data_IF_163930123882
#
_entry.id   IF_163930123882
#
_cell.length_a   1.000
_cell.length_b   1.000
_cell.length_c   1.000
_cell.angle_alpha   90.00
_cell.angle_beta   90.00
_cell.angle_gamma   90.00
#
_symmetry.space_group_name_H-M   'P 1'
#
loop_
_entity.id
_entity.type
_entity.pdbx_description
1 polymer ?
#
# COMPACT_ATOMS: atom_id res chain seq x y z
N UNK A 1 -25.89 4.58 -5.39
CA UNK A 1 -26.09 5.36 -4.65
C UNK A 1 -24.62 5.99 -3.80
N UNK A 2 -24.47 7.46 -3.53
CA UNK A 2 -23.12 7.90 -3.60
C UNK A 2 -22.57 7.17 -2.00
N UNK A 3 -23.23 6.75 -1.18
CA UNK A 3 -22.35 5.79 0.25
C UNK A 3 -21.89 4.81 -0.49
N UNK A 4 -22.14 3.94 -1.72
CA UNK A 4 -21.55 2.82 -1.88
C UNK A 4 -20.13 2.47 -2.26
N UNK A 5 -19.66 4.21 -2.69
CA UNK A 5 -17.99 4.56 -2.42
C UNK A 5 -16.99 4.29 -1.40
N UNK A 6 -17.62 4.36 -0.62
CA UNK A 6 -17.02 4.04 0.84
C UNK A 6 -16.59 3.10 1.15
N UNK A 7 -17.91 1.93 0.67
CA UNK A 7 -17.61 0.59 0.99
C UNK A 7 -16.73 -0.22 -0.50
N UNK A 8 -16.87 0.57 -1.92
CA UNK A 8 -16.07 0.00 -2.84
C UNK A 8 -14.61 0.40 -2.60
N UNK A 9 -14.22 1.97 -1.78
CA UNK A 9 -13.12 1.64 -1.65
C UNK A 9 -12.54 0.63 -0.48
N UNK A 10 -13.27 1.03 0.69
CA UNK A 10 -12.73 -0.04 1.72
C UNK A 10 -12.46 -1.44 0.89
N UNK A 11 -13.57 -1.84 0.38
CA UNK A 11 -13.19 -3.23 -0.79
C UNK A 11 -11.73 -3.38 -1.57
N UNK A 12 -11.85 -1.91 -2.04
CA UNK A 12 -10.53 -1.90 -2.98
C UNK A 12 -9.17 -2.00 -2.01
N UNK A 13 -9.25 -1.08 -0.85
CA UNK A 13 -8.15 -0.81 -0.29
C UNK A 13 -7.68 -2.48 0.27
N UNK A 14 -8.69 -3.33 0.94
CA UNK A 14 -8.84 -4.70 1.58
C UNK A 14 -7.51 -5.63 -0.06
N UNK A 15 -8.22 -5.02 -1.73
CA UNK A 15 -7.91 -6.24 -2.44
C UNK A 15 -6.20 -5.34 -2.76
N UNK A 16 -5.76 -4.42 -2.31
CA UNK A 16 -4.43 -3.71 -2.86
C UNK A 16 -3.73 -4.08 -1.83
N UNK A 17 -4.46 -4.57 -0.29
CA UNK A 17 -3.81 -5.10 0.69
C UNK A 17 -2.98 -6.53 -0.17
N UNK A 18 -3.67 -7.55 -0.35
CA UNK A 18 -3.36 -8.46 -1.25
C UNK A 18 -2.74 -8.54 -2.57
N UNK A 19 -2.50 -7.30 -2.90
CA UNK A 19 -2.26 -7.39 -4.61
C UNK A 19 -0.54 -6.58 -4.68
N UNK A 20 -0.47 -6.18 -3.33
CA UNK A 20 0.34 -5.66 -2.64
C UNK A 20 1.83 -6.41 -1.85
N UNK A 21 1.06 -7.22 -1.21
CA UNK A 21 1.79 -8.05 -0.63
C UNK A 21 2.14 -9.12 -1.22
N UNK A 22 1.39 -9.78 -2.65
CA UNK A 22 1.52 -10.53 -3.33
C UNK A 22 2.48 -10.15 -4.22
N UNK A 23 2.89 -8.38 -4.64
CA UNK A 23 4.14 -7.91 -5.50
C UNK A 23 5.49 -8.19 -4.25
N UNK A 24 5.31 -8.08 -3.18
CA UNK A 24 6.75 -7.85 -2.50
C UNK A 24 7.48 -10.12 -2.19
N UNK A 25 6.07 -10.86 -2.11
CA UNK A 25 5.79 -12.08 -1.75
C UNK A 25 6.52 -13.44 -2.34
N UNK A 26 6.32 -12.61 -4.07
CA UNK A 26 6.29 -13.94 -5.32
C UNK A 26 7.09 -12.92 -6.42
N UNK A 27 8.06 -13.99 -6.39
CA UNK A 27 9.40 -13.34 -7.00
C UNK A 27 8.95 -12.87 -8.63
N UNK A 28 7.92 -13.08 -9.29
CA UNK A 28 7.76 -12.44 -10.80
C UNK A 28 6.56 -11.39 -9.90
N UNK A 29 6.34 -11.18 -9.76
CA UNK A 29 5.51 -9.83 -9.42
C UNK A 29 6.20 -8.58 -7.94
N UNK A 30 7.23 -9.14 -8.10
CA UNK A 30 8.52 -8.51 -7.19
C UNK A 30 9.49 -7.97 -8.38
N UNK A 31 9.84 -8.63 -9.37
CA UNK A 31 10.55 -7.59 -10.45
C UNK A 31 9.58 -7.03 -11.03
N UNK A 32 8.43 -7.08 -10.67
CA UNK A 32 7.39 -5.84 -11.46
C UNK A 32 7.51 -4.58 -10.32
N UNK A 33 7.23 -4.73 -9.28
CA UNK A 33 7.47 -3.79 -7.93
C UNK A 33 8.31 -3.24 -7.63
N UNK A 34 10.28 -3.99 -7.62
CA UNK A 34 10.82 -3.51 -7.16
C UNK A 34 11.54 -2.13 -7.21
N UNK A 35 11.28 -1.96 -8.81
CA UNK A 35 11.61 -0.34 -9.48
C UNK A 35 11.05 0.49 -8.46
N UNK A 36 10.01 0.84 -7.55
CA UNK A 36 9.60 1.61 -6.88
C UNK A 36 10.15 1.70 -5.24
N UNK A 37 10.57 -0.02 -5.20
CA UNK A 37 11.92 -0.01 -4.09
C UNK A 37 12.95 0.55 -3.80
N UNK A 38 13.42 0.62 -5.30
CA UNK A 38 15.08 1.09 -5.65
C UNK A 38 15.05 2.36 -5.29
N UNK A 39 15.08 3.41 -4.89
CA UNK A 39 15.04 4.37 -3.97
C UNK A 39 15.96 4.61 -3.27
N UNK A 40 17.44 5.26 -3.23
CA UNK A 40 18.63 5.64 -2.09
C UNK A 40 17.43 6.46 -1.46
N UNK A 41 16.55 7.32 -1.97
CA UNK A 41 16.43 8.48 -0.80
C UNK A 41 14.73 8.16 -0.64
N UNK A 42 14.07 8.11 0.76
CA UNK A 42 12.95 7.99 0.75
C UNK A 42 11.86 9.63 1.05
N UNK A 43 11.24 10.01 -0.48
CA UNK A 43 10.72 10.69 -0.40
C UNK A 43 9.59 11.57 -1.75
N UNK A 44 8.65 11.74 -1.58
CA UNK A 44 7.60 12.13 -2.00
C UNK A 44 7.88 11.54 -3.93
N UNK A 45 9.12 11.83 -4.09
CA UNK A 45 9.28 11.88 -5.69
C UNK A 45 9.23 9.61 -5.71
N UNK A 46 10.06 9.08 -4.77
CA UNK A 46 9.51 7.91 -4.61
C UNK A 46 8.19 7.31 -5.11
N UNK A 47 7.29 7.51 -4.18
CA UNK A 47 6.23 7.62 -4.54
C UNK A 47 5.38 7.47 -6.27
N UNK A 48 6.63 8.05 -7.45
CA UNK A 48 6.25 8.53 -8.71
C UNK A 48 7.14 7.45 -9.09
N UNK A 49 7.18 6.66 -8.35
CA UNK A 49 8.53 5.42 -9.18
C UNK A 49 7.65 4.25 -9.38
N UNK A 50 7.03 4.42 -10.08
CA UNK A 50 6.07 3.03 -10.79
C UNK A 50 6.55 2.51 -11.97
N UNK A 51 6.02 1.61 -12.02
CA UNK A 51 6.69 0.17 -12.89
C UNK A 51 5.65 0.68 -14.51
N UNK A 52 6.06 0.12 -15.31
CA UNK A 52 5.07 0.30 -16.94
C UNK A 52 4.53 -1.56 -16.40
N UNK A 53 4.90 -2.11 -16.13
CA UNK A 53 4.02 -3.39 -15.85
C UNK A 53 2.98 -3.33 -14.71
N UNK A 54 2.16 -2.34 -14.42
CA UNK A 54 1.27 -1.70 -13.75
C UNK A 54 -0.03 -2.57 -13.63
N UNK A 55 -0.19 -3.35 -14.89
CA UNK A 55 -1.27 -3.96 -15.35
C UNK A 55 -1.15 -5.46 -14.37
N UNK A 56 0.27 -6.08 -13.65
CA UNK A 56 -0.24 -7.55 -12.77
C UNK A 56 -0.91 -7.22 -11.58
N UNK A 57 -1.43 -5.82 -11.36
CA UNK A 57 -2.27 -5.73 -10.05
C UNK A 57 -3.85 -5.96 -10.54
N UNK A 58 -4.12 -5.85 -12.00
CA UNK A 58 -5.48 -6.30 -11.91
C UNK A 58 -6.06 -7.64 -11.51
N UNK A 59 -5.59 -8.51 -11.79
CA UNK A 59 -5.99 -10.00 -11.67
C UNK A 59 -6.62 -10.06 -10.02
N UNK A 60 -6.38 -9.20 -9.18
CA UNK A 60 -6.57 -8.94 -7.79
C UNK A 60 -7.94 -8.11 -7.82
N UNK A 61 -7.97 -7.54 -8.82
CA UNK A 61 -9.32 -6.82 -8.24
C UNK A 61 -10.68 -7.68 -9.51
N UNK A 62 -10.35 -9.11 -9.82
CA UNK A 62 -10.92 -9.61 -10.39
C UNK A 62 -12.75 -10.09 -9.89
N UNK A 63 -12.42 -10.47 -8.14
CA UNK A 63 -13.11 -10.70 -7.57
C UNK A 63 -14.30 -9.47 -7.20
N UNK A 64 -13.70 -8.16 -7.10
CA UNK A 64 -15.03 -6.85 -7.00
C UNK A 64 -15.73 -7.03 -8.49
N UNK A 65 -14.72 -7.24 -9.85
CA UNK A 65 -15.81 -6.70 -10.84
C UNK A 65 -16.75 -7.86 -11.23
N UNK A 66 -16.64 -9.39 -10.88
CA UNK A 66 -17.06 -10.24 -10.59
C UNK A 66 -18.55 -9.94 -9.71
N UNK A 67 -18.24 -9.06 -8.73
CA UNK A 67 -19.50 -9.46 -7.97
C UNK A 67 -19.99 -8.10 -8.23
N UNK A 68 -19.91 -7.46 -9.11
CA UNK A 68 -20.74 -6.58 -10.06
C UNK A 68 -19.95 -4.96 -9.89
N UNK A 69 -18.79 -4.54 -9.69
CA UNK A 69 -18.24 -3.12 -9.36
C UNK A 69 -18.03 -2.65 -10.57
N UNK A 70 -18.12 -1.49 -11.08
CA UNK A 70 -17.77 -1.34 -12.58
C UNK A 70 -16.66 -0.97 -12.62
N UNK A 71 -15.31 -1.18 -13.11
CA UNK A 71 -14.42 -1.16 -13.40
C UNK A 71 -13.55 0.31 -13.01
N UNK A 72 -14.84 1.32 -14.21
CA UNK A 72 -14.71 2.58 -13.49
C UNK A 72 -14.41 3.04 -12.14
N UNK A 73 -15.10 2.75 -11.42
CA UNK A 73 -15.54 2.54 -9.80
C UNK A 73 -14.63 2.29 -9.50
N UNK A 74 -13.93 1.42 -9.67
CA UNK A 74 -12.84 0.93 -9.02
C UNK A 74 -11.35 1.20 -9.30
N UNK A 75 -11.31 1.64 -10.66
CA UNK A 75 -10.26 2.56 -11.39
C UNK A 75 -10.16 4.34 -10.04
N UNK A 76 -11.36 4.88 -10.21
CA UNK A 76 -11.56 6.12 -8.83
C UNK A 76 -11.16 6.09 -7.80
N UNK A 77 -11.39 4.27 -7.02
CA UNK A 77 -11.36 4.18 -5.98
C UNK A 77 -9.70 4.16 -5.68
N UNK A 78 -9.01 3.01 -6.77
CA UNK A 78 -7.84 2.92 -7.20
C UNK A 78 -7.21 4.45 -6.95
N UNK A 79 -7.30 5.20 -7.71
CA UNK A 79 -6.85 6.64 -7.66
C UNK A 79 -6.74 7.23 -6.38
N UNK A 80 -7.75 7.12 -5.87
CA UNK A 80 -7.73 7.74 -4.57
C UNK A 80 -7.01 7.11 -3.22
N UNK A 81 -6.65 5.92 -3.37
CA UNK A 81 -5.85 5.15 -2.91
C UNK A 81 -4.60 5.26 -2.92
N UNK A 82 -3.94 5.50 -4.83
CA UNK A 82 -2.94 6.50 -4.70
C UNK A 82 -2.58 7.59 -4.79
N UNK A 83 -3.33 8.57 -4.48
CA UNK A 83 -3.07 10.09 -3.70
C UNK A 83 -2.98 9.79 -2.31
N UNK A 84 -3.54 8.65 -1.97
CA UNK A 84 -3.09 8.75 -0.17
C UNK A 84 -2.37 8.02 0.16
N UNK A 85 -1.62 7.17 -0.71
CA UNK A 85 0.08 6.30 -0.90
C UNK A 85 1.23 7.52 -1.38
N UNK A 86 0.79 8.86 -1.99
CA UNK A 86 1.91 9.63 -2.23
C UNK A 86 2.12 10.06 -1.12
N UNK A 87 1.42 11.04 0.13
CA UNK A 87 1.85 11.76 1.03
C UNK A 87 2.15 10.79 2.06
N UNK A 88 2.18 9.54 2.07
CA UNK A 88 2.78 8.86 3.23
C UNK A 88 4.52 8.47 2.92
N UNK A 89 5.01 8.92 1.80
CA UNK A 89 6.74 8.80 1.18
C UNK A 89 7.48 10.21 1.96
N UNK A 90 7.47 10.01 2.96
CA UNK A 90 8.28 11.20 3.43
C UNK A 90 8.93 10.40 4.49
N UNK A 91 10.07 11.19 4.93
CA UNK A 91 10.68 11.22 6.40
C UNK A 91 10.17 12.17 7.23
N UNK A 92 9.58 13.19 6.89
CA UNK A 92 9.65 14.83 7.35
C UNK A 92 8.24 14.36 8.74
N UNK A 93 7.42 13.75 8.45
CA UNK A 93 6.89 13.07 9.58
C UNK A 93 6.82 12.11 10.16
N UNK A 94 7.14 12.28 11.38
CA UNK A 94 7.63 11.23 12.40
C UNK A 94 6.66 10.04 12.29
N UNK A 95 5.96 10.29 13.98
CA UNK A 95 4.93 9.43 14.00
C UNK A 95 3.62 10.19 14.47
N UNK A 96 2.60 9.47 13.95
CA UNK A 96 1.55 10.32 13.89
C UNK A 96 0.76 9.92 15.48
N UNK A 97 -0.11 10.64 15.89
CA UNK A 97 -0.88 10.33 17.11
C UNK A 97 -1.44 8.84 17.32
N UNK A 98 -1.41 8.01 18.48
CA UNK A 98 -1.33 6.48 18.57
C UNK A 98 -3.02 6.56 17.72
N UNK A 99 -4.18 6.60 17.75
CA UNK A 99 -5.32 6.62 16.88
C UNK A 99 -5.36 6.12 15.34
N UNK A 100 -4.15 7.35 14.93
CA UNK A 100 -4.02 7.13 13.41
C UNK A 100 -3.32 6.21 13.46
N UNK A 101 -1.92 6.10 13.95
CA UNK A 101 -0.80 5.19 13.79
C UNK A 101 -1.64 3.41 14.36
N UNK A 102 -3.01 3.11 15.02
CA UNK A 102 -3.74 2.16 15.00
C UNK A 102 -4.08 2.33 13.82
N UNK A 103 -5.34 2.51 13.07
CA UNK A 103 -5.98 2.58 11.81
C UNK A 103 -5.62 2.84 10.36
N UNK A 104 -5.06 4.30 10.71
CA UNK A 104 -4.16 4.26 9.04
C UNK A 104 -2.72 4.19 8.62
N UNK A 105 -2.30 3.63 7.39
CA UNK A 105 -1.13 3.64 7.00
C UNK A 105 -0.60 4.95 6.97
N UNK A 106 1.01 5.40 7.40
CA UNK A 106 1.51 6.59 7.71
C UNK A 106 2.62 6.41 7.47
N UNK A 107 3.22 7.78 7.22
CA UNK A 107 4.52 8.07 7.01
C UNK A 107 5.76 6.99 7.91
N UNK A 108 5.42 6.47 8.77
CA UNK A 108 5.97 5.45 10.03
C UNK A 108 5.88 4.32 9.39
N UNK A 109 4.99 3.36 9.13
CA UNK A 109 4.51 2.39 8.44
C UNK A 109 5.33 2.72 7.46
N UNK A 110 5.19 3.45 6.26
CA UNK A 110 5.39 3.28 4.97
C UNK A 110 7.07 3.56 4.94
N UNK A 111 7.37 3.95 5.66
CA UNK A 111 9.02 4.12 5.92
C UNK A 111 9.69 2.83 6.13
N UNK A 112 8.91 1.94 6.86
CA UNK A 112 9.40 0.38 7.55
C UNK A 112 9.10 -0.45 6.30
N UNK A 113 8.11 -0.60 5.51
CA UNK A 113 7.52 -0.79 4.37
C UNK A 113 8.53 -0.64 3.12
N UNK A 114 9.37 0.31 2.95
CA UNK A 114 10.57 0.72 2.31
C UNK A 114 11.98 0.57 2.70
N UNK A 115 11.70 -0.09 3.82
CA UNK A 115 13.17 -0.46 4.54
C UNK A 115 14.06 -1.59 4.08
N UNK A 116 15.48 -1.76 4.12
CA UNK A 116 16.18 -2.86 3.13
C UNK A 116 16.72 -3.90 4.60
N UNK A 117 16.46 -3.25 5.81
CA UNK A 117 17.50 -4.30 6.70
C UNK A 117 16.03 -5.11 7.64
N UNK A 118 17.25 -6.39 8.37
CA UNK A 118 16.03 -7.26 8.67
C UNK A 118 15.62 -6.86 9.70
N UNK A 119 14.21 -7.31 9.78
CA UNK A 119 13.13 -7.03 11.05
C UNK A 119 11.99 -6.15 10.00
N UNK A 120 12.31 -5.56 8.87
CA UNK A 120 11.17 -4.82 8.39
C UNK A 120 11.02 -5.26 6.92
N UNK A 121 12.07 -6.51 6.34
CA UNK A 121 11.25 -6.95 5.30
C UNK A 121 10.46 -7.68 5.25
N UNK A 122 9.77 -7.39 3.96
CA UNK A 122 8.21 -8.22 4.00
C UNK A 122 7.25 -7.92 4.81
N UNK A 123 6.81 -6.57 5.40
CA UNK A 123 5.99 -5.62 5.89
C UNK A 123 5.38 -4.55 5.72
N UNK A 124 4.17 -4.58 6.58
CA UNK A 124 3.46 -3.02 6.58
C UNK A 124 2.54 -3.20 5.03
N UNK A 125 1.95 -3.51 4.21
CA UNK A 125 1.33 -3.79 3.14
C UNK A 125 0.22 -2.83 2.64
N UNK A 126 -0.05 -2.21 3.84
CA UNK A 126 -1.62 -1.67 3.63
C UNK A 126 -1.45 -0.47 2.70
N UNK A 127 -2.36 -0.24 2.20
CA UNK A 127 -2.53 1.21 1.35
C UNK A 127 -3.20 2.06 2.23
N UNK A 128 -4.11 2.18 2.31
CA UNK A 128 -4.85 3.24 3.29
C UNK A 128 -5.01 2.93 4.43
N UNK A 129 -5.29 1.80 4.97
CA UNK A 129 -5.85 1.37 6.13
C UNK A 129 -4.57 0.19 6.90
N UNK A 130 -3.89 0.41 7.74
CA UNK A 130 -2.51 -0.73 8.13
C UNK A 130 -3.53 -1.91 9.16
N UNK A 131 -5.09 -1.80 8.87
CA UNK A 131 -5.76 -2.17 9.67
C UNK A 131 -5.47 -4.34 9.52
N UNK A 132 -5.07 -4.18 7.84
CA UNK A 132 -5.01 -5.82 7.08
C UNK A 132 -3.81 -6.07 7.56
N UNK A 133 -2.37 -5.11 7.46
CA UNK A 133 -0.93 -5.78 8.33
C UNK A 133 -1.80 -6.32 9.52
N UNK A 134 -2.43 -5.73 10.52
CA UNK A 134 -2.44 -6.16 11.66
C UNK A 134 -3.19 -7.24 12.17
N UNK A 135 -4.21 -7.68 11.26
CA UNK A 135 -5.43 -8.68 11.10
C UNK A 135 -4.88 -10.01 10.15
N UNK A 136 -3.49 -9.84 9.32
CA UNK A 136 -2.68 -10.95 8.68
C UNK A 136 -1.17 -11.42 8.55
N UNK A 137 -0.83 -10.42 10.14
CA UNK A 137 0.33 -10.60 10.78
C UNK A 137 1.82 -10.16 9.95
N UNK A 138 1.32 -9.15 9.21
CA UNK A 138 2.47 -8.47 8.48
C UNK A 138 2.88 -6.98 8.87
N UNK A 139 2.20 -6.35 10.20
CA UNK A 139 2.21 -5.25 10.46
C UNK A 139 3.66 -4.98 11.32
N UNK A 140 4.69 -4.58 10.88
CA UNK A 140 6.18 -3.87 12.16
C UNK A 140 5.99 -2.49 12.74
N UNK A 141 6.06 -2.18 13.38
CA UNK A 141 5.67 -1.05 13.96
C UNK A 141 7.64 -0.56 13.66
N UNK A 142 7.97 0.97 13.41
CA UNK A 142 8.93 1.65 13.61
C UNK A 142 9.95 1.82 14.76
N UNK A 143 10.93 1.12 14.90
CA UNK A 143 11.36 0.75 16.18
C UNK A 143 12.84 1.31 16.25
N UNK A 144 13.58 1.20 15.32
CA UNK A 144 14.63 1.81 14.42
C UNK A 144 14.72 2.24 13.16
N UNK A 145 15.50 3.45 12.99
CA UNK A 145 15.44 3.79 11.96
C UNK A 145 15.54 3.19 10.84
N UNK A 146 14.80 3.44 9.40
CA UNK A 146 14.83 2.89 8.33
C UNK A 146 15.95 2.97 7.50
N UNK A 147 16.17 1.93 6.55
CA UNK A 147 17.65 2.13 5.71
C UNK A 147 17.36 1.58 4.88
#
# INVERSE_FOLDING_TARGET
LWWTVLLMLLAQDFFYYWSHRGHHVIRILWACHVVHHSSEKFNLTTALRQPWTSATVWPFYLPLIACGVHPAALAFCQSANLVYQFWVHTERVGKLPRPFEYVLNTPSHHRVHHASQGGYLDRNYGGILIIWDRMFGSFAAEAERPV
#
